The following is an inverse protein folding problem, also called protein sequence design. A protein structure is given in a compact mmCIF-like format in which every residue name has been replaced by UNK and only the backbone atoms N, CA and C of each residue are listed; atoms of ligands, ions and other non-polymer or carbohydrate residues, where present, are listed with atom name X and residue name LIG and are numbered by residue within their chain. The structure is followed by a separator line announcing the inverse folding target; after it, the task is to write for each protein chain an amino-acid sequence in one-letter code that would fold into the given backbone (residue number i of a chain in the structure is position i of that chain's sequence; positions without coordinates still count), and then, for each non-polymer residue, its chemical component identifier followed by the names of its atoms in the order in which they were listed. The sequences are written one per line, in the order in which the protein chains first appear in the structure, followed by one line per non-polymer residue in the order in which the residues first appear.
data_IF_541008250733
#
_entry.id   IF_541008250733
#
_cell.length_a   1.000
_cell.length_b   1.000
_cell.length_c   1.000
_cell.angle_alpha   90.00
_cell.angle_beta   90.00
_cell.angle_gamma   90.00
#
_symmetry.space_group_name_H-M   'P 1'
#
loop_
_entity.id
_entity.type
_entity.pdbx_description
1 polymer ?
#
# COMPACT_ATOMS: atom_id res chain seq x y z
N UNK A 1 -18.10 -1.01 8.26
CA UNK A 1 -17.93 -0.11 7.92
C UNK A 1 -18.09 0.00 7.22
N UNK A 2 -18.25 -0.13 6.43
CA UNK A 2 -18.54 0.38 6.04
C UNK A 2 -18.26 1.34 5.54
N UNK A 3 -17.16 2.48 5.70
CA UNK A 3 -16.63 3.49 4.95
C UNK A 3 -15.98 3.30 4.44
N UNK A 4 -15.33 2.14 4.08
CA UNK A 4 -15.23 1.99 2.77
C UNK A 4 -16.04 1.89 1.75
N UNK A 5 -17.08 1.92 2.14
CA UNK A 5 -18.08 2.00 0.99
C UNK A 5 -18.62 2.94 0.21
N UNK A 6 -17.63 4.67 0.89
CA UNK A 6 -18.01 5.33 -0.11
C UNK A 6 -16.82 5.60 -1.11
N UNK A 7 -16.03 4.24 -1.02
CA UNK A 7 -15.04 4.37 -2.67
C UNK A 7 -15.85 3.66 -3.21
N UNK A 8 -15.62 3.58 -4.48
CA UNK A 8 -15.63 2.10 -5.98
C UNK A 8 -14.75 1.50 -5.59
N UNK A 9 -14.86 0.26 -6.27
CA UNK A 9 -13.64 -0.39 -6.24
C UNK A 9 -12.74 0.51 -7.64
N UNK A 10 -13.39 0.51 -8.29
CA UNK A 10 -12.40 1.26 -9.38
C UNK A 10 -11.54 1.97 -8.69
N UNK A 11 -11.88 3.28 -7.83
CA UNK A 11 -10.93 4.29 -7.22
C UNK A 11 -10.34 3.35 -6.36
N UNK A 12 -10.27 2.13 -5.71
CA UNK A 12 -9.63 1.61 -4.33
C UNK A 12 -8.46 1.15 -5.12
N UNK A 13 -8.76 0.33 -6.26
CA UNK A 13 -7.41 -0.43 -7.47
C UNK A 13 -6.71 0.88 -7.90
N UNK A 14 -6.99 2.15 -8.28
CA UNK A 14 -6.33 3.16 -8.81
C UNK A 14 -5.49 3.99 -7.89
N UNK A 15 -5.60 3.40 -6.56
CA UNK A 15 -4.62 4.55 -5.98
C UNK A 15 -3.44 4.35 -5.72
N UNK A 16 -2.62 5.00 -6.33
CA UNK A 16 -0.85 4.96 -6.33
C UNK A 16 -0.38 4.44 -5.01
N UNK A 17 0.71 3.88 -4.75
CA UNK A 17 1.37 3.10 -3.71
C UNK A 17 1.66 4.14 -2.38
N UNK A 18 2.40 5.49 -3.01
CA UNK A 18 1.83 6.46 -1.79
C UNK A 18 0.98 6.58 -0.88
N UNK A 19 -0.36 6.77 -1.55
CA UNK A 19 -2.10 6.76 -1.39
C UNK A 19 -2.30 5.21 -0.44
N UNK A 20 -1.87 4.40 -0.75
CA UNK A 20 -1.67 3.15 -0.28
C UNK A 20 -0.88 3.22 1.30
N UNK A 21 -0.20 3.27 1.21
CA UNK A 21 0.88 3.69 2.37
C UNK A 21 0.62 4.73 3.28
N UNK A 22 -0.44 5.51 2.81
CA UNK A 22 -0.49 6.46 3.94
C UNK A 22 -2.09 6.62 4.61
N UNK A 23 -2.77 5.68 3.91
CA UNK A 23 -4.02 4.91 4.06
C UNK A 23 -3.99 4.03 5.23
N UNK A 24 -3.09 3.23 4.80
CA UNK A 24 -2.96 2.10 5.97
C UNK A 24 -2.37 2.43 7.38
N UNK A 25 -1.10 3.49 6.92
CA UNK A 25 -0.75 4.19 7.90
C UNK A 25 -1.33 4.48 9.38
N UNK A 26 -2.34 5.44 8.64
CA UNK A 26 -3.54 6.59 9.03
C UNK A 26 -4.20 5.30 9.79
N UNK A 27 -5.08 4.26 9.35
CA UNK A 27 -5.76 3.78 9.80
C UNK A 27 -5.01 2.45 10.90
N UNK A 28 -3.81 2.20 10.96
CA UNK A 28 -3.17 2.29 11.98
C UNK A 28 -2.63 2.92 13.24
N UNK A 29 -3.27 4.56 12.52
CA UNK A 29 -2.90 5.35 14.01
C UNK A 29 -1.30 5.92 14.38
N UNK A 30 -0.65 5.59 12.97
CA UNK A 30 0.67 6.08 12.98
C UNK A 30 1.24 7.39 12.31
N UNK A 31 1.91 7.89 13.31
CA UNK A 31 2.38 8.91 12.40
C UNK A 31 3.56 8.53 11.47
N UNK A 32 4.01 9.58 10.28
CA UNK A 32 5.04 9.52 9.34
C UNK A 32 6.17 9.02 10.07
N UNK A 33 6.88 9.46 11.23
CA UNK A 33 7.72 9.68 11.32
C UNK A 33 7.91 8.54 12.69
N UNK A 34 6.68 8.06 13.08
CA UNK A 34 6.84 6.27 13.79
C UNK A 34 7.25 5.55 12.84
N UNK A 35 5.95 5.19 11.59
CA UNK A 35 6.28 4.35 11.00
C UNK A 35 8.06 4.23 9.63
N UNK A 36 8.32 5.90 9.91
CA UNK A 36 9.70 5.63 9.10
C UNK A 36 10.61 5.01 10.13
N UNK A 37 10.95 4.84 11.51
CA UNK A 37 11.58 4.74 12.12
C UNK A 37 11.21 2.92 12.58
N UNK A 38 10.43 2.33 12.75
CA UNK A 38 9.81 1.26 12.74
C UNK A 38 10.39 0.36 11.27
N UNK A 39 10.33 0.97 10.46
CA UNK A 39 11.06 0.49 8.97
C UNK A 39 12.38 0.53 9.20
N UNK A 40 13.53 0.93 10.00
CA UNK A 40 14.25 1.53 10.06
C UNK A 40 14.87 2.49 9.81
N UNK A 41 14.24 3.36 9.31
CA UNK A 41 15.33 4.51 8.66
C UNK A 41 15.73 5.40 10.27
N UNK A 42 16.33 6.35 9.69
CA UNK A 42 17.33 6.56 10.78
C UNK A 42 16.02 8.64 11.13
N UNK A 43 16.19 8.25 12.59
CA UNK A 43 14.85 9.34 12.91
C UNK A 43 14.91 10.77 12.58
N UNK A 44 16.40 11.01 11.66
CA UNK A 44 15.95 12.60 11.93
C UNK A 44 15.64 12.44 10.12
N UNK A 45 15.70 11.69 9.91
CA UNK A 45 14.83 11.33 8.11
C UNK A 45 13.94 10.87 7.95
N UNK A 46 13.48 10.36 8.79
CA UNK A 46 12.50 8.92 8.82
C UNK A 46 11.09 9.46 8.46
N UNK A 47 10.35 10.30 9.20
CA UNK A 47 9.85 11.60 8.57
C UNK A 47 9.42 11.68 6.88
N UNK A 48 10.69 12.33 6.51
CA UNK A 48 10.77 12.54 5.26
C UNK A 48 10.91 11.75 4.38
N UNK A 49 11.36 10.78 4.76
CA UNK A 49 11.13 9.24 3.37
C UNK A 49 9.70 9.20 3.63
N UNK A 50 9.02 8.74 4.49
CA UNK A 50 7.81 8.68 4.17
C UNK A 50 7.06 9.53 3.69
N UNK A 51 7.29 10.85 3.70
CA UNK A 51 6.23 11.71 3.16
C UNK A 51 6.57 11.88 1.94
N UNK A 52 7.79 11.25 1.72
CA UNK A 52 8.62 11.42 0.13
C UNK A 52 7.54 9.89 -0.57
N UNK A 53 7.37 8.79 0.25
CA UNK A 53 6.48 8.07 -0.57
C UNK A 53 4.96 8.31 -0.73
N UNK A 54 4.53 8.82 0.52
CA UNK A 54 3.25 9.25 0.32
C UNK A 54 3.12 9.92 -0.85
N UNK A 55 3.77 10.90 -0.94
CA UNK A 55 4.03 12.13 -2.01
C UNK A 55 4.08 11.48 -3.22
N UNK A 56 4.52 10.13 -3.44
CA UNK A 56 4.89 9.41 -4.86
C UNK A 56 6.41 10.80 -5.52
N UNK A 57 7.02 11.15 -4.69
CA UNK A 57 8.35 11.85 -4.72
C UNK A 57 9.21 11.02 -5.31
N UNK A 58 8.90 10.06 -4.31
CA UNK A 58 9.95 8.57 -4.02
C UNK A 58 9.15 7.66 -4.23
N UNK A 59 9.61 6.54 -5.11
CA UNK A 59 9.45 5.07 -5.09
C UNK A 59 10.08 4.60 -3.92
N UNK A 60 9.12 3.20 -3.29
CA UNK A 60 10.09 2.69 -2.15
C UNK A 60 10.50 1.18 -2.90
N UNK A 61 11.59 0.92 -2.91
CA UNK A 61 12.36 -0.31 -3.73
C UNK A 61 11.66 -1.30 -2.90
N UNK A 62 11.09 -2.52 -3.62
CA UNK A 62 10.65 -3.55 -3.06
C UNK A 62 11.28 -4.13 -1.31
N UNK A 63 11.82 -4.13 -1.46
CA UNK A 63 12.81 -4.94 -0.25
C UNK A 63 12.01 -3.83 0.83
N UNK A 64 12.21 -2.44 0.71
CA UNK A 64 11.79 -1.58 1.75
C UNK A 64 10.15 -1.67 1.57
N UNK A 65 9.32 -1.81 0.58
CA UNK A 65 7.92 -1.71 0.58
C UNK A 65 7.37 -2.75 1.18
N UNK A 66 7.96 -3.97 1.50
CA UNK A 66 8.11 -4.95 2.08
C UNK A 66 7.87 -5.06 3.64
N UNK A 67 8.97 -4.01 4.31
CA UNK A 67 9.27 -3.86 5.86
C UNK A 67 8.41 -2.58 5.92
N UNK A 68 7.90 -1.70 5.39
CA UNK A 68 6.41 -0.84 5.58
C UNK A 68 5.29 -1.96 5.60
N UNK A 69 4.89 -2.72 4.73
CA UNK A 69 3.77 -3.71 4.52
C UNK A 69 3.86 -4.25 5.82
N UNK A 70 5.00 -5.00 6.98
CA UNK A 70 5.24 -6.18 7.71
C UNK A 70 4.60 -4.99 9.21
N UNK A 71 4.96 -3.56 8.68
CA UNK A 71 4.94 -2.68 10.11
C UNK A 71 3.84 -2.53 10.15
N UNK A 72 3.14 -2.26 9.18
CA UNK A 72 1.55 -1.80 9.00
C UNK A 72 0.57 -2.69 8.91
N UNK A 73 1.28 -4.60 9.13
CA UNK A 73 0.69 -5.67 9.39
C UNK A 73 -0.61 -5.66 8.06
N UNK A 74 0.02 -5.63 6.81
CA UNK A 74 -0.74 -5.65 5.64
C UNK A 74 0.06 -6.42 4.44
N UNK A 75 -0.94 -7.18 3.92
CA UNK A 75 -0.36 -8.05 2.57
C UNK A 75 0.64 -7.43 1.79
N UNK A 76 1.50 -7.21 1.38
CA UNK A 76 2.47 -6.96 0.42
C UNK A 76 1.92 -6.67 -0.94
N UNK A 77 1.05 -7.05 -1.02
CA UNK A 77 0.04 -6.45 -2.59
C UNK A 77 -0.80 -6.00 -2.11
N UNK A 78 -1.37 -5.09 -1.06
CA UNK A 78 -2.14 -4.30 -0.45
C UNK A 78 -1.71 -2.89 -0.53
N UNK A 79 0.01 -2.64 -0.77
CA UNK A 79 0.64 -1.39 -0.80
C UNK A 79 0.97 -1.64 -2.45
N UNK A 80 1.71 -2.52 -2.87
CA UNK A 80 2.02 -2.81 -3.87
C UNK A 80 1.62 -2.46 -5.53
N UNK A 81 1.54 -1.64 -6.33
CA UNK A 81 1.30 -1.17 -7.65
C UNK A 81 2.28 -1.72 -8.84
N UNK A 82 2.08 -2.76 -9.39
CA UNK A 82 2.83 -3.23 -10.39
C UNK A 82 2.54 -2.36 -11.82
N UNK A 83 1.17 -2.13 -12.09
CA UNK A 83 0.88 -1.00 -13.22
C UNK A 83 0.04 0.04 -12.55
N UNK A 84 0.95 1.11 -13.21
CA UNK A 84 0.01 2.41 -12.46
C UNK A 84 -1.28 2.57 -12.72
N UNK A 85 -2.16 1.68 -13.28
CA UNK A 85 -3.11 2.63 -14.35
C UNK A 85 -4.57 1.70 -13.91
N UNK A 86 -5.07 0.80 -13.59
CA UNK A 86 -6.53 0.71 -13.43
C UNK A 86 -6.47 -0.48 -12.87
N UNK A 87 -7.88 -0.88 -12.54
CA UNK A 87 -8.76 -2.34 -11.81
C UNK A 87 -8.40 -3.28 -12.44
N UNK A 88 -8.14 -3.51 -13.55
CA UNK A 88 -8.10 -4.40 -14.39
C UNK A 88 -6.89 -5.21 -14.71
N UNK A 89 -5.61 -4.23 -14.64
CA UNK A 89 -4.46 -4.81 -14.67
C UNK A 89 -3.98 -5.16 -13.56
N UNK A 90 -4.15 -4.51 -12.00
CA UNK A 90 -4.20 -5.90 -10.91
C UNK A 90 -5.17 -7.17 -11.17
N UNK A 91 -6.10 -7.09 -11.59
CA UNK A 91 -6.76 -8.62 -11.19
C UNK A 91 -5.91 -9.54 -12.29
N UNK A 92 -5.66 -8.77 -13.27
CA UNK A 92 -4.80 -9.59 -14.46
C UNK A 92 -3.41 -10.36 -13.94
N UNK A 93 -2.87 -9.70 -13.05
CA UNK A 93 -1.44 -9.77 -12.44
C UNK A 93 -2.03 -11.02 -11.40
N UNK A 94 -2.97 -10.87 -10.66
CA UNK A 94 -3.35 -11.55 -9.81
C UNK A 94 -3.48 -13.51 -10.63
N UNK A 95 -4.20 -13.00 -11.28
CA UNK A 95 -4.66 -14.33 -12.06
C UNK A 95 -3.42 -14.65 -12.83
N UNK A 96 -2.35 -14.08 -13.42
CA UNK A 96 -1.34 -14.50 -14.06
C UNK A 96 -0.22 -15.77 -13.11
N UNK A 97 -0.63 -15.12 -11.76
CA UNK A 97 0.31 -16.23 -10.68
C UNK A 97 0.04 -17.48 -10.80
N UNK A 98 -0.93 -17.71 -11.51
CA UNK A 98 -1.43 -19.07 -11.56
C UNK A 98 -2.31 -19.54 -10.77
N UNK A 99 -2.89 -18.73 -9.39
CA UNK A 99 -3.67 -19.16 -8.87
C UNK A 99 -4.85 -17.63 -8.91
N UNK A 100 -6.26 -18.42 -8.73
CA UNK A 100 -7.02 -17.65 -8.67
C UNK A 100 -7.03 -17.23 -7.24
N UNK A 101 -7.25 -15.97 -7.23
CA UNK A 101 -6.96 -15.18 -5.99
C UNK A 101 -8.46 -15.75 -4.93
N UNK A 102 -8.17 -15.61 -3.60
CA UNK A 102 -8.71 -15.72 -2.58
C UNK A 102 -10.00 -14.66 -2.70
N UNK A 103 -10.84 -15.09 -1.94
CA UNK A 103 -11.99 -13.60 -1.73
C UNK A 103 -10.85 -12.59 -0.42
N UNK A 104 -10.09 -13.46 -0.17
CA UNK A 104 -9.20 -12.58 1.28
C UNK A 104 -8.57 -11.47 0.38
N UNK A 105 -8.04 -12.14 -0.99
CA UNK A 105 -6.77 -11.83 -1.44
C UNK A 105 -7.47 -10.58 -2.38
N UNK A 106 -8.60 -10.66 -2.99
CA UNK A 106 -9.57 -9.44 -3.72
C UNK A 106 -9.43 -8.52 -2.60
N UNK A 107 -10.28 -9.11 -1.23
CA UNK A 107 -10.62 -7.46 -0.72
C UNK A 107 -9.44 -6.89 -0.12
N UNK A 108 -8.14 -7.10 0.06
CA UNK A 108 -7.04 -6.77 0.10
C UNK A 108 -6.19 -5.76 -1.04
N UNK A 109 -6.98 -6.38 -1.99
CA UNK A 109 -6.52 -5.47 -3.43
C UNK A 109 -7.33 -4.31 -3.52
N UNK A 110 -9.12 -4.60 -2.90
CA UNK A 110 -9.61 -3.62 -2.71
C UNK A 110 -9.50 -2.02 -1.81
N UNK A 111 -9.26 -2.64 -1.16
CA UNK A 111 -8.81 -2.20 0.46
C UNK A 111 -7.28 -0.86 0.31
#
# INVERSE_FOLDING_TARGET
MLRLYTHSTKELLTLSIGDRIKKARVFRGMTQKELGIAVGFNEKNADIRIAQYESNTRRPKSGTLNKIAEVLDVGFFTLYEPYPHNAENIMYSLLDQGNNPTRVQLEEVLI
#
